data_IF_297188910775
#
_entry.id   IF_297188910775
#
_cell.length_a   1.000
_cell.length_b   1.000
_cell.length_c   1.000
_cell.angle_alpha   90.00
_cell.angle_beta   90.00
_cell.angle_gamma   90.00
#
_symmetry.space_group_name_H-M   'P 1'
#
loop_
_entity.id
_entity.type
_entity.pdbx_description
1 polymer ?
#
# COMPACT_ATOMS: atom_id res chain seq x y z
N UNK A 1 -16.57 17.28 -6.21
CA UNK A 1 -17.31 16.19 -6.19
C UNK A 1 -17.02 15.11 -6.64
N UNK A 2 -15.29 14.72 -6.11
CA UNK A 2 -14.58 13.94 -6.46
C UNK A 2 -13.57 13.58 -5.85
N UNK A 3 -13.18 14.15 -4.25
CA UNK A 3 -11.88 13.29 -3.28
C UNK A 3 -12.63 12.14 -2.98
N UNK A 4 -13.84 11.47 -3.05
CA UNK A 4 -14.27 10.38 -2.76
C UNK A 4 -13.85 9.28 -3.00
N UNK A 5 -13.54 9.24 -4.12
CA UNK A 5 -12.77 8.09 -4.77
C UNK A 5 -11.58 7.02 -4.55
N UNK A 6 -10.88 7.93 -3.67
CA UNK A 6 -9.91 6.92 -3.17
C UNK A 6 -10.57 6.29 -2.19
N UNK A 7 -11.09 6.62 -1.05
CA UNK A 7 -11.61 6.08 0.08
C UNK A 7 -12.61 4.84 0.01
N UNK A 8 -13.26 5.47 -1.29
CA UNK A 8 -14.56 4.19 -1.84
C UNK A 8 -13.60 2.88 -2.21
N UNK A 9 -12.79 2.99 -2.43
CA UNK A 9 -12.00 1.44 -3.21
C UNK A 9 -11.48 1.33 -1.99
N UNK A 10 -11.34 1.33 -1.06
CA UNK A 10 -10.72 0.54 0.49
C UNK A 10 -12.01 -0.24 1.10
N UNK A 11 -11.30 -1.45 1.62
CA UNK A 11 -12.53 -2.29 2.52
C UNK A 11 -13.01 -1.46 3.56
N UNK A 12 -14.30 -1.70 4.48
CA UNK A 12 -14.25 -1.73 5.54
C UNK A 12 -13.73 -1.43 6.16
N UNK A 13 -12.45 -2.68 6.44
CA UNK A 13 -11.32 -2.47 7.55
C UNK A 13 -10.16 -1.46 7.17
N UNK A 14 -9.74 -1.40 5.80
CA UNK A 14 -8.91 -0.37 5.69
C UNK A 14 -9.44 0.93 5.63
N UNK A 15 -10.71 1.42 5.54
CA UNK A 15 -11.07 2.59 5.84
C UNK A 15 -11.25 2.87 7.20
N UNK A 16 -11.57 1.66 8.00
CA UNK A 16 -11.39 2.19 9.45
C UNK A 16 -9.83 2.44 9.61
N UNK A 17 -8.65 1.55 9.21
CA UNK A 17 -7.63 2.09 9.53
C UNK A 17 -7.06 3.29 9.50
N UNK A 18 -7.37 3.58 7.99
CA UNK A 18 -7.61 5.12 7.77
C UNK A 18 -7.70 6.01 8.37
N UNK A 19 -8.73 6.26 8.79
CA UNK A 19 -9.62 6.74 9.50
C UNK A 19 -8.63 6.84 11.26
N UNK A 20 -8.77 5.99 11.56
CA UNK A 20 -7.78 6.06 12.92
C UNK A 20 -6.82 6.64 12.57
N UNK A 21 -5.51 6.38 11.58
CA UNK A 21 -4.14 7.72 11.15
C UNK A 21 -4.81 8.82 11.33
N UNK A 22 -5.89 9.42 11.16
CA UNK A 22 -6.21 10.82 10.38
C UNK A 22 -6.12 11.10 11.76
N UNK A 23 -7.01 10.35 12.57
CA UNK A 23 -7.56 10.99 13.60
C UNK A 23 -5.95 11.35 14.54
N UNK A 24 -4.85 10.67 14.68
CA UNK A 24 -4.24 10.32 15.22
C UNK A 24 -2.93 11.47 14.70
N UNK A 25 -3.19 11.72 13.18
CA UNK A 25 -1.95 12.37 12.65
C UNK A 25 -2.99 13.82 12.89
N UNK A 26 -4.42 14.22 13.27
CA UNK A 26 -4.78 15.65 13.27
C UNK A 26 -4.91 16.46 11.99
N UNK A 27 -5.24 15.48 10.27
CA UNK A 27 -5.92 15.07 9.44
C UNK A 27 -6.50 15.02 8.67
N UNK A 28 -7.93 15.59 8.05
CA UNK A 28 -8.65 14.60 7.27
C UNK A 28 -7.56 13.01 6.26
N UNK A 29 -8.57 12.33 6.47
CA UNK A 29 -8.42 10.88 6.01
C UNK A 29 -7.82 10.73 4.75
N UNK A 30 -8.48 12.11 3.98
CA UNK A 30 -8.13 11.95 2.35
C UNK A 30 -6.71 12.62 2.19
N UNK A 31 -6.50 13.76 2.98
CA UNK A 31 -5.32 13.67 2.65
C UNK A 31 -3.73 12.71 3.50
N UNK A 32 -4.30 12.23 3.87
CA UNK A 32 -3.23 11.25 4.59
C UNK A 32 -3.44 10.03 2.95
N UNK A 33 -4.70 9.40 2.74
CA UNK A 33 -4.55 8.52 1.73
C UNK A 33 -3.62 9.55 0.66
N UNK A 34 -3.39 10.42 0.14
CA UNK A 34 -2.82 11.66 -1.20
C UNK A 34 -0.86 11.07 -0.11
N UNK A 35 -0.53 11.49 0.57
CA UNK A 35 0.40 11.59 1.26
C UNK A 35 0.92 10.10 1.21
N UNK A 36 0.15 8.92 1.50
CA UNK A 36 0.67 7.68 1.23
C UNK A 36 0.93 7.24 0.46
N UNK A 37 -0.41 7.78 -0.91
CA UNK A 37 -0.09 7.53 -2.06
C UNK A 37 1.03 7.54 -2.77
N UNK A 38 1.80 9.56 -2.37
CA UNK A 38 2.65 10.03 -2.89
C UNK A 38 4.03 9.43 -2.04
N UNK A 39 4.10 8.98 -1.23
CA UNK A 39 5.18 8.19 -0.62
C UNK A 39 5.70 6.81 -0.95
N UNK A 40 4.95 5.89 -1.14
CA UNK A 40 4.53 4.72 -2.04
C UNK A 40 5.03 4.83 -3.64
N UNK A 41 4.86 5.71 -4.37
CA UNK A 41 5.28 6.34 -5.24
C UNK A 41 6.77 6.98 -5.74
N UNK A 42 6.94 8.01 -4.73
CA UNK A 42 8.60 7.64 -4.41
C UNK A 42 9.20 6.86 -4.28
N UNK A 43 8.71 5.80 -3.13
CA UNK A 43 9.46 4.76 -2.45
C UNK A 43 9.52 3.66 -4.23
N UNK A 44 8.74 3.65 -4.70
CA UNK A 44 8.65 2.62 -5.99
C UNK A 44 9.82 3.17 -7.14
N UNK A 45 9.58 4.33 -7.35
CA UNK A 45 10.39 5.59 -8.30
C UNK A 45 12.12 5.45 -7.85
N UNK A 46 12.46 5.40 -6.86
CA UNK A 46 13.17 5.69 -5.87
C UNK A 46 13.94 4.50 -5.18
N UNK A 47 13.44 3.52 -5.41
CA UNK A 47 13.79 1.93 -5.56
C UNK A 47 14.80 1.86 -6.90
N UNK A 48 16.01 1.62 -6.71
CA UNK A 48 16.83 1.28 -7.72
C UNK A 48 16.44 0.32 -8.90
N UNK A 49 16.59 0.51 -10.31
CA UNK A 49 16.20 -0.48 -10.91
C UNK A 49 16.52 -1.48 -10.91
N UNK A 50 16.81 -2.47 -10.08
CA UNK A 50 16.82 -3.76 -9.56
C UNK A 50 16.03 -4.66 -8.76
N UNK A 51 14.90 -3.79 -8.46
CA UNK A 51 13.79 -4.31 -8.02
C UNK A 51 12.81 -5.34 -9.05
N UNK A 52 13.16 -6.36 -9.39
CA UNK A 52 12.88 -7.20 -10.54
C UNK A 52 11.28 -7.30 -10.22
N UNK A 53 10.44 -6.55 -11.35
CA UNK A 53 9.02 -6.64 -11.82
C UNK A 53 7.87 -7.94 -10.82
N UNK A 54 8.93 -8.75 -9.82
CA UNK A 54 8.04 -9.45 -9.46
C UNK A 54 8.85 -9.90 -7.86
N UNK A 55 9.15 -8.84 -7.04
CA UNK A 55 9.90 -8.73 -5.88
C UNK A 55 9.47 -10.37 -4.91
N UNK A 56 8.73 -10.54 -4.98
CA UNK A 56 8.00 -11.89 -4.00
C UNK A 56 8.01 -13.14 -4.53
N UNK A 57 8.64 -13.33 -6.20
CA UNK A 57 8.65 -14.42 -6.48
C UNK A 57 9.12 -15.65 -6.12
N UNK A 58 10.79 -14.99 -5.57
CA UNK A 58 11.88 -15.76 -4.81
C UNK A 58 11.24 -16.65 -4.16
N UNK A 59 10.47 -16.18 -2.91
CA UNK A 59 9.46 -16.36 -2.08
C UNK A 59 8.59 -17.45 -1.65
N UNK A 60 7.89 -17.24 -3.26
CA UNK A 60 6.71 -17.85 -3.69
C UNK A 60 7.31 -19.56 -4.33
N UNK A 61 8.79 -19.26 -4.96
CA UNK A 61 9.15 -20.67 -4.88
C UNK A 61 9.93 -21.31 -4.17
N UNK A 62 10.23 -20.64 -3.05
CA UNK A 62 10.88 -21.47 -2.02
C UNK A 62 9.46 -22.34 -0.92
N UNK A 63 8.92 -21.75 -0.77
CA UNK A 63 7.63 -22.01 -0.26
C UNK A 63 6.88 -23.43 -1.12
N UNK A 64 7.03 -23.24 -2.56
CA UNK A 64 6.68 -24.53 -3.14
C UNK A 64 6.98 -25.43 -3.11
N UNK A 65 8.77 -25.02 -3.15
CA UNK A 65 9.60 -26.09 -2.78
C UNK A 65 9.63 -27.26 -1.30
N UNK A 66 9.39 -26.45 -0.37
CA UNK A 66 8.90 -27.09 1.13
C UNK A 66 7.69 -27.42 1.48
N UNK A 67 6.65 -27.29 -0.12
CA UNK A 67 5.58 -28.01 0.57
C UNK A 67 5.78 -29.50 -0.24
N UNK A 68 6.25 -29.62 -1.19
CA UNK A 68 6.68 -30.87 -2.16
C UNK A 68 7.72 -31.64 -1.93
N UNK A 69 8.70 -31.44 -1.15
CA UNK A 69 10.17 -31.92 -0.83
C UNK A 69 9.59 -32.76 0.88
#
# INVERSE_FOLDING_TARGET
MSDDLLLSRLSPAERRAMEALAVEAGFPAQEIAAEMVAAYLRLVLDAPRALPDRPLLGLIRRAKARRHG
#
